data_IF_443460620498
#
_entry.id   IF_443460620498
#
_cell.length_a   1.000
_cell.length_b   1.000
_cell.length_c   1.000
_cell.angle_alpha   90.00
_cell.angle_beta   90.00
_cell.angle_gamma   90.00
#
_symmetry.space_group_name_H-M   'P 1'
#
loop_
_entity.id
_entity.type
_entity.pdbx_description
1 polymer ?
#
# COMPACT_ATOMS: atom_id res chain seq x y z
N UNK A 1 -26.87 4.41 -16.91
CA UNK A 1 -27.46 2.99 -17.19
C UNK A 1 -26.43 2.13 -16.37
N UNK A 2 -26.89 1.40 -14.93
CA UNK A 2 -26.36 0.12 -14.31
C UNK A 2 -25.83 -0.79 -14.90
N UNK A 3 -24.34 -0.99 -14.65
CA UNK A 3 -24.23 -2.21 -15.37
C UNK A 3 -23.80 -3.27 -14.19
N UNK A 4 -23.75 -4.55 -14.08
CA UNK A 4 -23.01 -5.77 -13.26
C UNK A 4 -21.58 -5.17 -13.22
N UNK A 5 -21.53 -5.24 -12.05
CA UNK A 5 -19.57 -5.20 -11.64
C UNK A 5 -18.59 -6.94 -12.26
N UNK A 6 -17.52 -6.20 -13.19
CA UNK A 6 -17.13 -7.42 -13.53
C UNK A 6 -16.88 -8.52 -12.66
N UNK A 7 -16.47 -9.45 -12.82
CA UNK A 7 -15.71 -10.24 -11.70
C UNK A 7 -14.58 -10.32 -10.97
N UNK A 8 -13.42 -9.43 -11.56
CA UNK A 8 -12.47 -8.68 -11.03
C UNK A 8 -12.50 -7.45 -10.69
N UNK A 9 -13.60 -7.30 -10.58
CA UNK A 9 -13.85 -5.64 -10.03
C UNK A 9 -14.72 -6.54 -8.54
N UNK A 10 -15.41 -6.98 -8.50
CA UNK A 10 -16.01 -8.08 -7.64
C UNK A 10 -14.98 -8.68 -6.33
N UNK A 11 -13.99 -9.23 -6.82
CA UNK A 11 -12.45 -9.35 -6.53
C UNK A 11 -11.78 -8.21 -5.36
N UNK A 12 -11.77 -7.46 -6.61
CA UNK A 12 -11.24 -5.96 -5.59
C UNK A 12 -11.89 -5.53 -4.33
N UNK A 13 -13.57 -5.38 -4.82
CA UNK A 13 -14.00 -5.28 -3.79
C UNK A 13 -13.66 -5.97 -2.36
N UNK A 14 -13.96 -7.62 -2.83
CA UNK A 14 -14.14 -8.18 -1.61
C UNK A 14 -12.45 -8.52 -1.15
N UNK A 15 -11.32 -7.80 -1.73
CA UNK A 15 -10.25 -7.81 -1.17
C UNK A 15 -10.13 -6.65 0.12
N UNK A 16 -11.01 -5.25 -1.05
CA UNK A 16 -10.85 -3.95 0.03
C UNK A 16 -11.64 -3.90 1.40
N UNK A 17 -12.75 -5.37 1.07
CA UNK A 17 -13.64 -5.31 2.57
C UNK A 17 -12.80 -6.39 3.01
N UNK A 18 -11.53 -7.24 3.27
CA UNK A 18 -10.44 -7.51 4.14
C UNK A 18 -9.18 -6.73 4.48
N UNK A 19 -9.55 -5.67 3.87
CA UNK A 19 -8.18 -4.58 3.73
C UNK A 19 -9.15 -3.92 5.20
N UNK A 20 -10.12 -3.41 4.70
CA UNK A 20 -10.30 -2.20 5.90
C UNK A 20 -10.90 -3.48 6.71
N UNK A 21 -11.40 -4.55 7.45
CA UNK A 21 -11.27 -5.02 8.78
C UNK A 21 -10.44 -5.53 9.20
N UNK A 22 -9.34 -5.47 8.42
CA UNK A 22 -7.84 -5.93 8.68
C UNK A 22 -7.19 -4.32 9.95
N UNK A 23 -7.51 -3.77 8.80
CA UNK A 23 -6.92 -1.78 9.41
C UNK A 23 -7.15 -1.49 10.43
N UNK A 24 -8.33 -1.81 11.31
CA UNK A 24 -8.33 -2.06 12.87
C UNK A 24 -7.85 -2.37 13.47
N UNK A 25 -7.20 -3.74 13.22
CA UNK A 25 -6.43 -4.96 13.90
C UNK A 25 -5.20 -4.70 13.82
N UNK A 26 -4.09 -4.27 14.34
CA UNK A 26 -2.96 -4.07 14.77
C UNK A 26 -2.48 -5.53 14.47
N UNK A 27 -2.91 -6.51 14.84
CA UNK A 27 -2.76 -8.04 15.00
C UNK A 27 -2.59 -8.88 13.92
N UNK A 28 -3.06 -7.98 12.79
CA UNK A 28 -3.70 -8.57 11.41
C UNK A 28 -3.10 -8.03 10.51
N UNK A 29 -1.58 -7.18 10.69
CA UNK A 29 -1.06 -6.86 9.40
C UNK A 29 -0.97 -8.12 8.12
N UNK A 30 -0.42 -8.97 9.01
CA UNK A 30 -0.48 -10.61 7.86
C UNK A 30 -1.52 -10.15 7.05
N UNK A 31 -2.48 -10.63 7.46
CA UNK A 31 -4.13 -10.31 6.74
C UNK A 31 -4.00 -9.02 5.57
N UNK A 32 -3.51 -7.79 6.21
CA UNK A 32 -3.78 -6.80 5.48
C UNK A 32 -2.98 -6.66 4.21
N UNK A 33 -1.37 -6.87 4.44
CA UNK A 33 -0.44 -6.86 3.42
C UNK A 33 -0.37 -8.10 2.43
N UNK A 34 -1.30 -9.63 2.78
CA UNK A 34 -2.10 -10.31 2.01
C UNK A 34 -3.02 -9.97 1.10
N UNK A 35 -3.73 -9.22 1.37
CA UNK A 35 -4.67 -8.39 0.28
C UNK A 35 -4.55 -7.43 -0.03
N UNK A 36 -3.41 -6.67 0.12
CA UNK A 36 -3.18 -5.69 -0.44
C UNK A 36 -2.01 -6.46 -1.77
N UNK A 37 -1.21 -7.22 -1.50
CA UNK A 37 -0.63 -7.93 -2.36
C UNK A 37 -1.30 -8.54 -3.63
N UNK A 38 -2.85 -9.57 -2.96
CA UNK A 38 -3.50 -9.71 -3.73
C UNK A 38 -3.82 -9.11 -4.69
N UNK A 39 -4.66 -7.34 -3.97
CA UNK A 39 -5.02 -6.38 -4.81
C UNK A 39 -4.34 -5.71 -5.73
N UNK A 40 -2.91 -6.09 -5.54
CA UNK A 40 -1.42 -5.34 -6.89
C UNK A 40 -1.27 -6.56 -7.70
N UNK A 41 -2.25 -7.82 -8.00
CA UNK A 41 -1.95 -8.50 -8.88
C UNK A 41 -2.75 -7.90 -9.86
N UNK A 42 -4.09 -7.88 -9.68
CA UNK A 42 -4.93 -7.35 -10.45
C UNK A 42 -4.49 -6.40 -11.48
N UNK A 43 -4.99 -6.73 -12.83
CA UNK A 43 -4.60 -5.92 -14.04
C UNK A 43 -5.15 -4.04 -13.60
N UNK A 44 -5.83 -3.92 -13.36
CA UNK A 44 -6.41 -2.27 -12.40
C UNK A 44 -6.39 -2.17 -11.20
N UNK A 45 -5.78 -1.67 -10.50
CA UNK A 45 -5.71 -1.20 -9.11
C UNK A 45 -5.30 0.20 -8.51
N UNK A 46 -5.51 0.99 -7.58
CA UNK A 46 -4.70 1.99 -7.46
C UNK A 46 -3.95 2.24 -7.11
N UNK A 47 -2.89 2.83 -7.68
CA UNK A 47 -1.56 3.19 -7.17
C UNK A 47 -1.44 3.50 -5.71
N UNK A 48 -2.13 3.88 -4.89
CA UNK A 48 -2.53 4.58 -3.37
C UNK A 48 -1.39 2.77 -3.24
N UNK A 49 -2.43 1.64 -3.63
CA UNK A 49 -1.68 0.23 -2.75
C UNK A 49 -0.53 -0.07 -2.48
N UNK A 50 0.34 0.43 -3.38
CA UNK A 50 2.07 0.54 -3.44
C UNK A 50 2.24 1.23 -2.16
N UNK A 51 2.16 2.37 -1.81
CA UNK A 51 2.34 3.08 -0.55
C UNK A 51 1.76 2.44 0.85
N UNK A 52 0.63 1.45 0.68
CA UNK A 52 -0.07 0.80 1.87
C UNK A 52 0.47 -0.56 2.10
N UNK A 53 1.08 -0.91 1.04
CA UNK A 53 2.04 -2.38 1.42
C UNK A 53 3.25 -1.94 1.80
N UNK A 54 4.15 -1.04 1.24
CA UNK A 54 5.35 -0.23 1.70
C UNK A 54 5.19 -0.04 3.47
N UNK A 55 3.76 0.60 4.35
CA UNK A 55 3.36 1.19 4.97
C UNK A 55 3.54 -0.21 6.22
N UNK A 56 2.67 -1.49 5.58
CA UNK A 56 2.33 -3.07 6.32
C UNK A 56 3.87 -3.41 6.43
N UNK A 57 4.97 -3.34 5.28
CA UNK A 57 6.00 -3.99 5.43
C UNK A 57 7.34 -3.47 6.69
N UNK A 58 6.82 -1.86 6.51
CA UNK A 58 7.34 -1.57 7.99
C UNK A 58 7.10 -1.53 9.10
N UNK A 59 5.79 -1.74 9.45
CA UNK A 59 5.13 -2.05 10.37
C UNK A 59 5.15 -3.86 10.98
N UNK A 60 6.17 -4.59 10.01
CA UNK A 60 5.98 -5.84 9.90
C UNK A 60 7.96 -5.60 10.45
N UNK A 61 8.15 -5.28 10.86
CA UNK A 61 10.02 -4.73 10.48
C UNK A 61 10.82 -5.04 9.09
N UNK A 62 10.00 -5.36 7.75
CA UNK A 62 10.74 -5.28 6.55
C UNK A 62 11.17 -3.91 6.38
N UNK A 63 11.86 -3.07 6.96
CA UNK A 63 12.00 -1.44 7.31
C UNK A 63 12.88 -1.49 5.90
N UNK A 64 13.90 -1.99 5.26
CA UNK A 64 14.60 -1.53 4.20
C UNK A 64 13.87 -1.61 2.73
N UNK A 65 13.03 -2.46 2.86
CA UNK A 65 11.74 -2.83 1.72
C UNK A 65 10.59 -1.93 1.73
N UNK A 66 10.43 -2.09 2.73
CA UNK A 66 9.06 -0.81 3.32
C UNK A 66 9.45 0.79 2.63
N UNK A 67 10.80 1.39 3.01
CA UNK A 67 10.87 2.34 2.74
C UNK A 67 11.76 2.71 1.28
N UNK A 68 12.19 1.31 0.75
CA UNK A 68 12.46 1.25 -1.42
C UNK A 68 10.91 1.37 -1.91
N UNK A 69 10.16 0.69 -1.56
CA UNK A 69 8.92 1.00 -1.91
C UNK A 69 8.34 2.40 -1.64
N UNK A 70 8.35 2.93 -0.34
CA UNK A 70 7.74 4.45 0.05
C UNK A 70 8.57 5.56 -1.40
N UNK A 71 9.93 5.20 -1.28
CA UNK A 71 10.84 5.77 -2.53
C UNK A 71 10.06 5.89 -4.32
N UNK A 72 9.68 4.47 -4.40
CA UNK A 72 9.27 4.00 -5.62
C UNK A 72 8.09 4.79 -5.38
N UNK A 73 7.08 4.77 -4.63
CA UNK A 73 5.75 5.88 -4.58
C UNK A 73 6.27 7.37 -4.56
N UNK A 74 6.81 7.61 -4.41
CA UNK A 74 6.97 9.50 -3.75
C UNK A 74 7.49 10.03 -5.29
N UNK A 75 8.18 8.28 -6.06
CA UNK A 75 9.02 9.29 -7.40
C UNK A 75 7.68 9.34 -8.33
N UNK A 76 6.86 8.39 -8.38
CA UNK A 76 5.40 8.63 -9.35
C UNK A 76 4.61 9.64 -9.15
N UNK A 77 4.41 10.08 -7.70
CA UNK A 77 4.34 11.25 -7.29
C UNK A 77 4.88 12.42 -7.81
N UNK A 78 5.68 12.54 -7.83
CA UNK A 78 6.91 13.84 -7.86
C UNK A 78 6.68 15.04 -8.74
N UNK A 79 5.25 14.61 -9.84
CA UNK A 79 5.84 15.57 -10.93
C UNK A 79 4.04 16.19 -10.56
N UNK A 80 2.69 15.17 -9.78
CA UNK A 80 1.23 15.72 -9.68
C UNK A 80 1.46 16.42 -8.13
N UNK A 81 2.11 15.84 -7.23
CA UNK A 81 2.00 16.40 -5.94
C UNK A 81 3.11 16.26 -5.00
N UNK A 82 4.13 16.98 -5.61
CA UNK A 82 5.31 17.36 -4.80
C UNK A 82 5.65 17.29 -2.98
N UNK A 83 4.64 18.07 -2.53
CA UNK A 83 4.54 18.34 -1.40
C UNK A 83 4.26 16.77 -0.60
N UNK A 84 3.45 16.06 -1.36
CA UNK A 84 2.95 14.70 -0.70
C UNK A 84 4.52 13.64 -1.08
N UNK A 85 5.03 13.50 -2.55
CA UNK A 85 5.71 12.58 -2.41
C UNK A 85 7.09 12.93 -1.21
N UNK A 86 7.54 14.40 -1.06
CA UNK A 86 8.62 14.67 -0.14
C UNK A 86 8.07 14.07 1.11
N UNK A 87 6.93 14.20 1.59
CA UNK A 87 6.48 13.67 2.67
C UNK A 87 6.55 12.08 3.23
N UNK A 88 6.61 11.78 2.09
CA UNK A 88 6.71 10.38 1.92
C UNK A 88 8.47 9.60 2.07
N UNK A 89 9.56 10.55 1.16
CA UNK A 89 10.54 10.22 1.11
C UNK A 89 11.43 10.51 2.63
N UNK A 90 10.36 11.21 3.47
CA UNK A 90 11.09 11.30 4.84
C UNK A 90 10.45 10.59 5.75
N UNK A 91 9.23 10.04 5.10
CA UNK A 91 8.87 8.44 5.80
C UNK A 91 9.94 7.76 5.75
N UNK A 92 10.30 7.24 4.74
CA UNK A 92 11.54 6.16 3.51
C UNK A 92 12.22 6.34 4.57
N UNK A 93 13.43 7.18 4.90
CA UNK A 93 14.45 7.58 5.85
C UNK A 93 14.09 7.54 7.20
N UNK A 94 13.21 7.75 7.78
CA UNK A 94 12.50 7.51 8.98
C UNK A 94 12.80 6.31 9.39
N UNK A 95 12.13 5.08 8.20
CA UNK A 95 12.02 3.58 8.32
C UNK A 95 13.08 3.08 7.80
N UNK A 96 14.21 3.86 7.29
CA UNK A 96 15.75 2.85 6.88
C UNK A 96 16.35 3.66 8.41
N UNK A 97 16.33 4.29 9.36
CA UNK A 97 16.81 4.91 10.79
C UNK A 97 16.34 3.90 11.81
N UNK A 98 15.37 3.13 11.38
CA UNK A 98 15.06 2.04 12.66
C UNK A 98 15.49 1.28 12.58
N UNK A 99 16.82 0.58 12.02
CA UNK A 99 17.76 -0.45 11.59
C UNK A 99 19.36 -0.18 12.37
N UNK A 100 19.39 1.61 12.06
CA UNK A 100 20.11 2.22 12.91
C UNK A 100 20.56 1.83 14.54
#
# INVERSE_FOLDING_TARGET
MMVPARPLEIVLRILNNIRAWAAARPERTDVALWAVELSLLLPSHPARLRYERAQLLVQRGEFLRGAAEMEEYAEILAEIEPTTAENIRRKAHAARALLN
#
